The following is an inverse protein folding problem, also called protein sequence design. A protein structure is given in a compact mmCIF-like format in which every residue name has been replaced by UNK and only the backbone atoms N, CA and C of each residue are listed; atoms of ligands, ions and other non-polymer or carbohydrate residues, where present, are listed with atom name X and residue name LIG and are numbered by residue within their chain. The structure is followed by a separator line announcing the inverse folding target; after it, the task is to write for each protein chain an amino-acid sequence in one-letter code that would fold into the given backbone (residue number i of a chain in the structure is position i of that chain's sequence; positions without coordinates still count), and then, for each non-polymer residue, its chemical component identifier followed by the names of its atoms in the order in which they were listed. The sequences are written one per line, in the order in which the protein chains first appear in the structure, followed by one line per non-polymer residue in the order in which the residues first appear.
data_IF_712467291029
#
_entry.id   IF_712467291029
#
_cell.length_a   1.000
_cell.length_b   1.000
_cell.length_c   1.000
_cell.angle_alpha   90.00
_cell.angle_beta   90.00
_cell.angle_gamma   90.00
#
_symmetry.space_group_name_H-M   'P 1'
#
loop_
_entity.id
_entity.type
_entity.pdbx_description
1 polymer ?
#
# COMPACT_ATOMS: atom_id res chain seq x y z
N UNK A 1 20.57 0.34 -7.41
CA UNK A 1 21.09 -0.48 -8.49
C UNK A 1 22.66 -0.64 -8.39
N UNK A 2 22.97 -2.24 -8.50
CA UNK A 2 24.31 -2.40 -8.16
C UNK A 2 24.94 -3.15 -9.65
N UNK A 3 25.99 -3.01 -10.09
CA UNK A 3 26.77 -3.09 -11.21
C UNK A 3 27.65 -3.56 -11.49
N UNK A 4 27.54 -5.10 -11.86
CA UNK A 4 29.33 -5.59 -11.29
C UNK A 4 29.89 -6.22 -12.63
N UNK A 5 30.97 -6.28 -13.25
CA UNK A 5 31.48 -6.30 -13.94
C UNK A 5 33.05 -7.19 -13.58
N UNK A 6 33.26 -8.00 -14.23
CA UNK A 6 34.92 -8.98 -14.13
C UNK A 6 35.58 -8.83 -15.36
N UNK A 7 36.65 -8.40 -15.31
CA UNK A 7 37.76 -8.43 -16.30
C UNK A 7 38.63 -9.71 -16.01
N UNK A 8 38.69 -10.38 -17.23
CA UNK A 8 40.71 -11.33 -17.01
C UNK A 8 41.79 -10.62 -17.30
N UNK A 9 43.00 -11.46 -16.82
CA UNK A 9 43.99 -11.11 -16.30
C UNK A 9 44.93 -10.33 -17.57
N UNK A 10 45.86 -9.47 -17.65
CA UNK A 10 47.11 -9.03 -18.35
C UNK A 10 47.98 -8.46 -18.23
N UNK A 11 48.88 -8.69 -18.39
CA UNK A 11 50.39 -8.27 -18.39
C UNK A 11 50.43 -6.49 -18.23
N UNK A 12 49.59 -5.67 -18.51
CA UNK A 12 49.43 -4.62 -18.65
C UNK A 12 48.17 -3.73 -17.74
N UNK A 13 48.35 -2.21 -17.64
CA UNK A 13 47.80 -1.20 -16.75
C UNK A 13 46.39 -1.43 -17.50
N UNK A 14 45.66 -1.89 -16.56
CA UNK A 14 43.61 -1.36 -16.99
C UNK A 14 43.30 -0.70 -15.53
N UNK A 15 42.33 0.18 -16.25
CA UNK A 15 41.52 0.89 -15.40
C UNK A 15 40.17 0.72 -16.03
N UNK A 16 39.23 0.03 -14.68
CA UNK A 16 37.81 -0.09 -15.29
C UNK A 16 36.89 0.90 -14.04
N UNK A 17 36.15 1.05 -15.29
CA UNK A 17 34.80 1.97 -14.28
C UNK A 17 33.45 1.60 -14.98
N UNK A 18 32.59 1.16 -13.92
CA UNK A 18 30.98 1.24 -14.31
C UNK A 18 30.73 2.19 -14.81
N UNK A 19 29.41 2.53 -15.09
CA UNK A 19 28.52 3.78 -15.49
C UNK A 19 27.03 3.29 -15.62
N UNK A 20 26.68 4.13 -15.28
CA UNK A 20 25.14 4.12 -15.62
C UNK A 20 24.96 5.50 -16.54
N UNK A 21 23.95 5.45 -17.75
CA UNK A 21 24.07 6.18 -18.55
C UNK A 21 22.21 6.27 -18.77
N UNK A 22 21.92 8.17 -18.29
CA UNK A 22 20.94 8.74 -17.77
C UNK A 22 20.55 9.76 -18.85
N UNK A 23 19.08 9.70 -20.16
CA UNK A 23 19.36 10.99 -21.02
C UNK A 23 20.82 11.20 -21.66
N UNK A 24 21.47 10.62 -21.94
CA UNK A 24 22.22 10.54 -22.73
C UNK A 24 23.52 10.94 -21.86
N UNK A 25 23.51 11.31 -20.72
CA UNK A 25 24.69 11.27 -19.69
C UNK A 25 25.46 10.14 -19.06
N UNK A 26 26.66 10.18 -19.01
CA UNK A 26 27.10 9.15 -18.22
C UNK A 26 27.41 9.21 -16.70
N UNK A 27 27.74 8.64 -15.80
CA UNK A 27 27.20 8.61 -14.15
C UNK A 27 28.55 7.69 -13.91
N UNK A 28 29.94 7.97 -13.54
CA UNK A 28 30.97 6.83 -13.36
C UNK A 28 31.09 6.28 -12.05
N UNK A 29 31.17 5.38 -11.70
CA UNK A 29 31.55 4.87 -10.05
C UNK A 29 32.64 5.46 -10.18
N UNK A 30 33.33 4.83 -8.79
CA UNK A 30 34.90 4.51 -8.60
C UNK A 30 36.28 4.05 -10.04
N UNK A 31 37.17 4.86 -10.45
CA UNK A 31 37.88 4.07 -10.97
C UNK A 31 38.63 3.14 -10.17
N UNK A 32 38.99 1.88 -10.58
CA UNK A 32 39.75 1.25 -10.18
C UNK A 32 41.41 0.17 -10.92
N UNK A 33 41.79 0.26 -10.83
CA UNK A 33 43.36 -0.32 -11.64
C UNK A 33 43.03 -1.61 -10.87
N UNK A 34 43.12 -2.26 -12.25
CA UNK A 34 43.02 -3.74 -12.27
C UNK A 34 45.13 -4.25 -12.47
N UNK A 35 45.63 -4.90 -11.38
CA UNK A 35 46.96 -5.22 -11.32
C UNK A 35 47.52 -6.41 -12.16
N UNK A 36 48.58 -5.90 -12.58
CA UNK A 36 49.70 -6.45 -13.31
C UNK A 36 49.23 -8.02 -13.71
N UNK A 37 49.32 -8.93 -12.63
CA UNK A 37 49.76 -10.39 -12.80
C UNK A 37 48.84 -11.27 -11.81
N UNK A 38 48.07 -12.25 -13.17
CA UNK A 38 47.53 -13.60 -12.63
C UNK A 38 46.23 -13.53 -11.76
N UNK A 39 45.33 -11.64 -11.56
CA UNK A 39 44.59 -11.68 -10.78
C UNK A 39 43.12 -11.21 -11.52
N UNK A 40 42.18 -11.88 -11.71
CA UNK A 40 40.93 -11.41 -12.06
C UNK A 40 40.06 -10.25 -11.41
N UNK A 41 40.11 -9.00 -11.83
CA UNK A 41 39.40 -8.36 -11.24
C UNK A 41 38.22 -7.95 -11.06
N UNK A 42 36.94 -8.11 -9.63
CA UNK A 42 35.98 -7.56 -9.92
C UNK A 42 35.24 -6.31 -9.50
N UNK A 43 34.98 -5.64 -10.11
CA UNK A 43 34.86 -4.02 -9.89
C UNK A 43 32.89 -3.97 -9.60
N UNK A 44 32.41 -3.28 -8.52
CA UNK A 44 31.09 -3.22 -8.11
C UNK A 44 31.00 -1.72 -8.16
N UNK A 45 30.28 -1.28 -8.72
CA UNK A 45 29.78 -0.18 -8.52
C UNK A 45 28.06 0.09 -7.94
N UNK A 46 27.57 0.88 -7.16
CA UNK A 46 26.23 1.02 -6.75
C UNK A 46 25.83 2.29 -6.61
N UNK A 47 24.47 2.13 -7.07
CA UNK A 47 24.05 3.54 -6.91
C UNK A 47 22.64 3.08 -6.11
N UNK A 48 22.67 3.96 -5.27
CA UNK A 48 21.55 3.82 -4.13
C UNK A 48 20.05 4.79 -4.32
N UNK A 49 20.37 6.02 -5.42
CA UNK A 49 20.27 7.04 -5.69
C UNK A 49 20.08 6.94 -7.51
N UNK A 50 19.41 7.71 -8.22
CA UNK A 50 19.54 8.11 -9.47
C UNK A 50 20.25 9.26 -9.58
N UNK A 51 21.95 8.40 -9.98
CA UNK A 51 22.90 9.99 -9.87
C UNK A 51 22.25 11.30 -10.84
N UNK A 52 21.32 11.10 -11.75
CA UNK A 52 20.99 12.66 -12.57
C UNK A 52 20.05 13.67 -11.68
N UNK A 53 19.27 13.31 -10.78
CA UNK A 53 18.25 13.75 -9.74
C UNK A 53 18.78 13.45 -8.68
N UNK A 54 19.08 12.84 -8.04
CA UNK A 54 19.60 12.30 -6.88
C UNK A 54 18.31 11.55 -5.70
N UNK A 55 17.18 11.67 -6.50
CA UNK A 55 15.67 10.84 -6.14
C UNK A 55 16.25 9.22 -6.42
N UNK A 56 15.18 8.65 -5.01
CA UNK A 56 15.04 7.23 -5.73
C UNK A 56 14.52 6.49 -7.21
N UNK A 57 15.57 5.51 -7.26
CA UNK A 57 15.40 4.87 -9.03
C UNK A 57 13.58 4.66 -8.91
N UNK A 58 13.13 5.18 -9.95
CA UNK A 58 11.69 4.64 -10.29
C UNK A 58 12.10 3.46 -11.35
N UNK A 59 10.64 2.79 -11.40
CA UNK A 59 10.98 1.68 -13.14
C UNK A 59 11.33 2.12 -14.17
N UNK A 60 10.60 3.32 -14.52
CA UNK A 60 10.65 4.35 -15.78
C UNK A 60 11.78 4.66 -15.59
N UNK A 61 12.68 5.02 -14.91
CA UNK A 61 14.29 5.41 -15.20
C UNK A 61 14.92 4.64 -14.83
N UNK A 62 14.74 3.42 -14.59
CA UNK A 62 15.65 2.15 -14.36
C UNK A 62 15.89 1.47 -16.10
N UNK A 63 14.10 1.10 -16.85
CA UNK A 63 14.02 1.11 -17.71
C UNK A 63 14.77 1.82 -18.76
N UNK A 64 14.74 3.37 -18.47
CA UNK A 64 15.43 3.74 -19.91
C UNK A 64 17.07 3.87 -19.62
N UNK A 65 17.74 3.55 -18.28
CA UNK A 65 18.75 3.65 -18.29
C UNK A 65 19.62 2.39 -18.81
N UNK A 66 20.69 2.69 -19.51
CA UNK A 66 21.68 2.10 -20.27
C UNK A 66 22.81 1.93 -18.91
N UNK A 67 23.59 0.53 -19.29
CA UNK A 67 24.35 -0.01 -18.14
C UNK A 67 26.00 -0.10 -19.34
N UNK A 68 26.83 0.64 -18.85
CA UNK A 68 28.15 -0.01 -19.15
C UNK A 68 29.33 -0.26 -18.57
N UNK A 69 30.57 -0.58 -19.59
CA UNK A 69 32.23 -0.74 -18.80
C UNK A 69 32.72 0.50 -19.97
N UNK A 70 33.66 1.12 -18.96
CA UNK A 70 34.43 2.09 -19.68
C UNK A 70 35.90 1.18 -19.20
N UNK A 71 36.52 0.76 -19.98
CA UNK A 71 37.85 0.53 -19.71
C UNK A 71 39.03 1.42 -20.46
N UNK A 72 40.10 1.59 -19.93
CA UNK A 72 41.52 1.72 -20.41
C UNK A 72 42.28 1.29 -19.63
N UNK A 73 43.37 1.27 -21.30
CA UNK A 73 44.27 -0.26 -21.69
C UNK A 73 45.34 0.36 -22.59
N UNK A 74 46.62 0.06 -22.25
CA UNK A 74 47.84 0.07 -22.89
C UNK A 74 47.40 -0.90 -24.01
N UNK A 75 46.52 -2.14 -24.14
CA UNK A 75 46.34 -3.40 -24.77
C UNK A 75 45.32 -3.01 -26.09
N UNK A 76 45.42 -4.44 -26.78
CA UNK A 76 44.29 -4.08 -27.91
C UNK A 76 43.51 -4.72 -27.81
N UNK A 77 43.12 -5.38 -26.71
CA UNK A 77 41.77 -6.36 -26.21
C UNK A 77 41.59 -6.45 -24.78
N UNK A 78 40.28 -6.68 -24.17
CA UNK A 78 40.28 -6.63 -23.10
C UNK A 78 38.71 -7.58 -23.37
N UNK A 79 39.03 -8.87 -22.14
CA UNK A 79 37.69 -9.57 -22.48
C UNK A 79 37.12 -9.88 -20.45
N UNK A 80 35.52 -9.26 -20.92
CA UNK A 80 34.51 -9.63 -20.03
C UNK A 80 34.33 -11.47 -19.52
N UNK A 81 34.39 -11.68 -18.45
CA UNK A 81 33.71 -12.93 -18.23
C UNK A 81 32.72 -12.78 -17.75
N UNK A 82 31.90 -12.14 -17.16
CA UNK A 82 30.61 -11.81 -16.82
C UNK A 82 30.54 -10.57 -16.47
N UNK A 83 29.17 -9.69 -16.85
CA UNK A 83 28.44 -8.51 -16.48
C UNK A 83 27.14 -8.60 -16.13
N UNK A 84 26.72 -8.25 -14.89
CA UNK A 84 25.52 -8.59 -14.40
C UNK A 84 24.66 -7.37 -13.69
N UNK A 85 24.06 -6.80 -13.75
CA UNK A 85 22.77 -5.88 -13.12
C UNK A 85 22.44 -6.39 -12.42
N UNK A 86 22.37 -6.11 -10.54
CA UNK A 86 21.49 -6.90 -9.66
C UNK A 86 20.78 -5.24 -9.35
N UNK A 87 19.29 -5.39 -9.24
CA UNK A 87 18.27 -4.75 -8.68
C UNK A 87 17.76 -4.68 -7.55
N UNK A 88 17.22 -3.77 -6.38
CA UNK A 88 16.82 -4.72 -5.21
C UNK A 88 15.44 -3.27 -5.09
N UNK A 89 14.48 -4.02 -5.55
CA UNK A 89 12.99 -3.27 -5.63
C UNK A 89 11.99 -4.13 -4.43
N UNK A 90 11.11 -3.11 -4.01
CA UNK A 90 10.15 -4.23 -3.45
C UNK A 90 8.91 -4.10 -3.76
N UNK A 91 8.46 -4.97 -4.36
CA UNK A 91 7.00 -4.99 -5.29
C UNK A 91 6.14 -4.58 -4.75
N UNK A 92 5.42 -4.31 -4.92
CA UNK A 92 3.85 -3.79 -4.70
C UNK A 92 3.32 -4.99 -3.72
N UNK A 93 2.18 -4.80 -3.03
CA UNK A 93 1.55 -5.32 -2.09
C UNK A 93 0.21 -4.56 -2.00
N UNK A 94 -0.99 -5.48 -2.14
CA UNK A 94 -2.26 -5.27 -1.86
C UNK A 94 -2.41 -3.89 -0.31
N UNK A 95 -3.29 -3.01 -0.62
CA UNK A 95 -3.54 -1.71 0.28
C UNK A 95 -3.40 -3.01 2.09
N UNK A 96 -3.25 -1.43 3.01
CA UNK A 96 -3.07 -2.27 4.72
C UNK A 96 -4.09 -0.99 5.05
N UNK A 97 -5.52 -1.96 5.39
CA UNK A 97 -6.64 -0.94 6.10
C UNK A 97 -6.93 -1.29 7.61
N UNK A 98 -7.30 -0.25 7.61
CA UNK A 98 -8.03 -0.69 9.06
C UNK A 98 -9.57 -0.04 9.00
N UNK A 99 -10.23 -1.02 10.30
CA UNK A 99 -11.52 -0.46 10.30
C UNK A 99 -11.61 -0.12 11.73
N UNK A 100 -11.77 1.45 11.85
CA UNK A 100 -12.60 2.06 13.28
C UNK A 100 -13.63 1.99 13.36
N UNK A 101 -14.09 1.67 15.02
CA UNK A 101 -15.02 1.36 15.72
C UNK A 101 -16.41 2.60 14.68
N UNK A 102 -17.95 1.68 14.96
CA UNK A 102 -18.84 2.71 14.51
C UNK A 102 -19.18 4.18 15.35
N UNK A 103 -19.79 5.15 14.31
CA UNK A 103 -19.71 6.07 15.04
C UNK A 103 -21.23 6.72 14.80
N UNK A 104 -21.78 7.62 15.54
CA UNK A 104 -23.24 8.38 15.13
C UNK A 104 -24.52 7.33 14.84
N UNK A 105 -24.24 6.52 15.66
CA UNK A 105 -25.23 4.41 15.79
C UNK A 105 -26.29 5.72 16.61
N UNK A 106 -27.15 6.09 15.54
CA UNK A 106 -28.49 7.27 15.78
C UNK A 106 -29.82 6.52 15.33
N UNK A 107 -31.05 6.95 15.27
CA UNK A 107 -32.27 6.35 14.97
C UNK A 107 -33.35 7.41 15.10
N UNK A 108 -34.22 7.36 14.10
CA UNK A 108 -35.38 8.32 14.35
C UNK A 108 -36.68 7.47 13.61
N UNK A 109 -38.05 8.01 13.96
CA UNK A 109 -38.89 7.05 13.71
C UNK A 109 -39.32 6.35 12.34
N UNK A 110 -38.29 6.67 11.56
CA UNK A 110 -38.53 6.14 10.27
C UNK A 110 -36.97 5.61 9.53
N UNK A 111 -36.08 5.99 10.20
CA UNK A 111 -34.54 5.37 9.68
C UNK A 111 -33.32 5.09 10.24
N UNK A 112 -33.03 4.31 10.44
CA UNK A 112 -31.84 4.05 11.34
C UNK A 112 -30.50 4.28 10.40
N UNK A 113 -29.29 4.82 11.25
CA UNK A 113 -28.19 5.17 10.72
C UNK A 113 -26.95 4.92 11.61
N UNK A 114 -25.48 4.48 10.93
CA UNK A 114 -24.43 4.70 11.67
C UNK A 114 -23.41 5.10 10.37
N UNK A 115 -22.48 5.89 11.05
CA UNK A 115 -21.35 6.22 10.27
C UNK A 115 -20.27 5.18 10.50
N UNK A 116 -19.80 4.49 9.87
CA UNK A 116 -18.67 3.61 9.61
C UNK A 116 -17.32 3.90 9.27
N UNK A 117 -15.85 4.06 9.81
CA UNK A 117 -15.04 4.52 9.97
C UNK A 117 -13.44 3.55 9.88
N UNK A 118 -13.00 4.14 8.70
CA UNK A 118 -11.74 3.23 7.79
C UNK A 118 -10.69 4.19 7.53
N UNK A 119 -9.37 3.47 7.81
CA UNK A 119 -8.10 4.00 7.38
C UNK A 119 -7.43 3.28 6.13
N UNK A 120 -6.58 3.73 5.42
CA UNK A 120 -6.01 3.17 4.32
C UNK A 120 -4.48 3.35 5.50
N UNK A 121 -4.03 2.86 6.05
CA UNK A 121 -2.59 2.97 6.59
C UNK A 121 -1.48 2.81 5.40
N UNK A 122 -1.46 2.31 4.74
CA UNK A 122 -0.81 2.13 3.40
C UNK A 122 -1.17 1.30 2.45
N UNK A 123 -0.30 2.09 1.40
CA UNK A 123 -0.97 2.06 -0.22
C UNK A 123 -0.27 0.50 -0.49
N UNK A 124 0.81 0.35 -0.21
CA UNK A 124 1.48 -0.32 -0.28
C UNK A 124 2.46 -0.89 -1.97
N UNK A 125 2.64 0.45 -1.84
CA UNK A 125 2.93 1.16 -2.98
C UNK A 125 2.83 1.01 -4.40
N UNK A 126 1.67 1.12 -4.56
CA UNK A 126 1.06 1.30 -6.05
C UNK A 126 -0.49 2.33 -5.64
N UNK A 127 -0.82 3.27 -6.50
CA UNK A 127 -1.89 4.03 -6.35
C UNK A 127 -3.02 3.01 -6.25
N UNK A 128 -3.92 3.68 -4.88
CA UNK A 128 -4.95 3.30 -4.61
C UNK A 128 -6.14 3.52 -5.38
N UNK A 129 -6.58 2.88 -6.40
CA UNK A 129 -8.28 2.77 -7.14
C UNK A 129 -9.68 2.66 -6.48
N UNK A 130 -9.92 2.53 -5.35
CA UNK A 130 -11.37 2.16 -4.91
C UNK A 130 -10.92 1.81 -3.17
N UNK A 131 -11.33 2.54 -2.80
CA UNK A 131 -12.08 2.54 -1.03
C UNK A 131 -13.34 2.18 -0.36
N UNK A 132 -13.56 1.72 0.43
CA UNK A 132 -14.95 1.52 0.63
C UNK A 132 -15.20 0.75 2.01
N UNK A 133 -16.51 0.30 2.15
CA UNK A 133 -17.53 -0.27 3.31
C UNK A 133 -18.14 -1.33 2.95
N UNK A 134 -17.85 -2.94 3.43
CA UNK A 134 -18.87 -3.87 3.22
C UNK A 134 -19.20 -4.58 4.43
N UNK A 135 -20.91 -5.02 4.92
CA UNK A 135 -21.01 -4.84 5.83
C UNK A 135 -22.73 -6.08 5.56
N UNK A 136 -22.73 -6.45 6.81
CA UNK A 136 -23.88 -7.85 6.73
C UNK A 136 -24.33 -7.63 7.88
N UNK A 137 -25.13 -8.76 8.51
CA UNK A 137 -25.41 -9.28 9.93
C UNK A 137 -25.30 -10.66 9.98
N UNK A 138 -24.56 -11.33 9.00
CA UNK A 138 -23.90 -12.58 9.51
C UNK A 138 -21.98 -12.25 10.12
N UNK A 139 -22.35 -12.20 11.35
CA UNK A 139 -20.95 -11.90 12.10
C UNK A 139 -19.59 -12.79 11.88
N UNK A 140 -18.28 -12.81 12.42
CA UNK A 140 -17.42 -13.42 12.60
C UNK A 140 -16.92 -14.15 10.98
N UNK A 141 -17.38 -13.80 9.76
CA UNK A 141 -16.59 -14.39 8.73
C UNK A 141 -15.14 -14.11 8.49
N UNK A 142 -14.34 -15.04 7.88
CA UNK A 142 -13.26 -15.24 7.66
C UNK A 142 -13.15 -13.60 6.95
N UNK A 143 -11.75 -13.14 7.22
CA UNK A 143 -11.61 -12.43 6.55
C UNK A 143 -11.06 -12.34 5.33
N UNK A 144 -11.99 -11.73 3.91
CA UNK A 144 -11.54 -12.19 2.56
C UNK A 144 -10.35 -12.14 1.89
N UNK A 145 -10.06 -13.03 1.01
CA UNK A 145 -8.67 -12.70 0.28
C UNK A 145 -8.30 -11.46 -0.64
N UNK A 146 -7.15 -11.34 -0.83
CA UNK A 146 -6.91 -10.31 -1.76
C UNK A 146 -7.61 -10.28 -3.15
N UNK A 147 -7.73 -11.17 -3.61
CA UNK A 147 -8.93 -11.71 -4.63
C UNK A 147 -10.15 -11.73 -5.46
N UNK A 148 -10.83 -11.42 -3.37
CA UNK A 148 -11.88 -11.23 -3.07
C UNK A 148 -12.56 -9.89 -3.38
N UNK A 149 -13.53 -9.46 -3.79
CA UNK A 149 -14.12 -8.12 -3.87
C UNK A 149 -15.27 -7.79 -3.01
N UNK A 150 -15.84 -7.22 -2.57
CA UNK A 150 -16.51 -6.46 -1.21
C UNK A 150 -18.46 -7.31 -1.76
N UNK A 151 -18.56 -6.96 -3.08
CA UNK A 151 -20.11 -8.21 -3.00
C UNK A 151 -19.52 -9.06 -3.10
N UNK A 152 -18.40 -10.00 -3.23
CA UNK A 152 -18.85 -11.47 -2.58
C UNK A 152 -18.79 -12.17 -0.96
N UNK A 153 -18.11 -11.09 -0.27
CA UNK A 153 -17.92 -11.66 1.01
C UNK A 153 -19.37 -10.90 1.89
N UNK A 154 -19.86 -9.80 1.80
CA UNK A 154 -21.03 -8.78 2.33
C UNK A 154 -22.00 -8.84 1.50
N UNK A 155 -22.74 -9.05 2.47
CA UNK A 155 -24.85 -8.82 1.96
C UNK A 155 -24.85 -7.28 0.94
N UNK A 156 -24.30 -5.87 1.66
CA UNK A 156 -23.88 -5.31 1.27
C UNK A 156 -22.87 -4.03 1.19
N UNK A 157 -22.40 -2.87 0.38
CA UNK A 157 -21.38 -2.59 0.39
C UNK A 157 -21.43 -1.04 -0.43
N UNK A 158 -20.68 0.47 0.25
CA UNK A 158 -20.33 1.07 -0.63
C UNK A 158 -18.41 1.19 -1.08
N UNK A 159 -18.63 2.08 -2.36
CA UNK A 159 -17.57 1.94 -2.93
C UNK A 159 -17.22 3.91 -2.73
N UNK A 160 -16.23 4.37 -2.58
CA UNK A 160 -16.10 5.72 -2.63
C UNK A 160 -15.57 6.16 -4.43
N UNK A 161 -16.11 7.03 -5.01
CA UNK A 161 -16.35 7.31 -6.09
C UNK A 161 -15.35 8.59 -6.41
N UNK A 162 -14.77 8.82 -7.18
CA UNK A 162 -14.11 9.97 -7.59
C UNK A 162 -13.50 10.95 -6.57
N UNK A 163 -12.79 10.27 -5.88
CA UNK A 163 -11.87 11.14 -4.82
C UNK A 163 -10.63 10.58 -5.05
N UNK A 164 -9.47 11.26 -4.24
CA UNK A 164 -7.41 11.52 -4.47
C UNK A 164 -7.84 9.97 -3.32
N UNK A 165 -7.96 8.60 -3.52
CA UNK A 165 -7.77 7.48 -2.58
C UNK A 165 -6.40 7.30 -1.91
N UNK A 166 -5.65 8.19 -1.75
CA UNK A 166 -3.87 7.61 -1.10
C UNK A 166 -4.28 7.43 0.37
N UNK A 167 -3.56 7.12 1.06
CA UNK A 167 -3.68 7.28 2.67
C UNK A 167 -3.97 7.81 3.37
N UNK A 168 -5.03 7.64 4.44
CA UNK A 168 -5.64 8.38 5.26
C UNK A 168 -7.04 7.89 5.63
N UNK A 169 -7.97 8.90 6.53
CA UNK A 169 -9.11 8.53 6.56
C UNK A 169 -10.27 8.60 5.81
N UNK A 170 -11.37 7.94 6.26
CA UNK A 170 -12.44 8.05 5.05
C UNK A 170 -13.47 7.09 5.93
N UNK A 171 -14.89 7.91 5.64
CA UNK A 171 -16.02 7.19 6.60
C UNK A 171 -17.54 7.12 5.47
N UNK A 172 -17.73 6.69 5.72
CA UNK A 172 -19.17 6.22 5.35
C UNK A 172 -20.82 5.86 6.11
N UNK A 173 -21.89 6.72 6.10
CA UNK A 173 -23.05 6.90 6.84
C UNK A 173 -23.71 6.13 5.95
N UNK A 174 -24.22 5.04 6.72
CA UNK A 174 -25.15 3.56 6.28
C UNK A 174 -26.46 3.90 6.48
N UNK A 175 -27.59 3.81 5.69
CA UNK A 175 -28.89 3.72 6.24
C UNK A 175 -29.29 1.78 6.18
N UNK A 176 -29.46 2.04 7.57
CA UNK A 176 -29.75 0.60 8.06
C UNK A 176 -30.64 0.24 8.71
N UNK A 177 -31.04 -0.87 8.67
CA UNK A 177 -32.49 -1.39 9.80
C UNK A 177 -32.28 -1.15 11.17
N UNK A 178 -33.16 -1.41 12.12
CA UNK A 178 -33.23 -0.64 13.22
C UNK A 178 -33.33 -2.46 13.96
N UNK A 179 -32.71 -2.20 15.45
CA UNK A 179 -33.02 -3.61 15.73
C UNK A 179 -32.16 -4.57 15.44
N UNK A 180 -31.00 -4.55 14.48
CA UNK A 180 -30.15 -5.30 13.91
C UNK A 180 -28.58 -5.25 14.42
N UNK A 181 -27.53 -6.27 14.21
CA UNK A 181 -26.37 -6.43 14.80
C UNK A 181 -26.01 -6.62 13.26
N UNK A 182 -24.86 -5.23 13.20
CA UNK A 182 -24.10 -5.15 11.73
C UNK A 182 -22.59 -5.74 12.31
N UNK A 183 -21.82 -6.48 11.49
CA UNK A 183 -20.67 -6.67 11.11
C UNK A 183 -20.18 -5.53 9.91
N UNK A 184 -18.87 -5.25 9.62
CA UNK A 184 -18.68 -4.55 8.61
C UNK A 184 -17.00 -4.61 8.23
N UNK A 185 -16.39 -4.28 7.57
CA UNK A 185 -14.59 -3.97 7.15
C UNK A 185 -14.57 -2.90 6.02
N UNK A 186 -13.73 -1.78 6.54
CA UNK A 186 -13.37 -1.27 5.40
C UNK A 186 -12.36 -2.65 4.27
N UNK A 187 -12.32 -1.48 3.22
CA UNK A 187 -11.39 -2.09 2.48
C UNK A 187 -10.67 -0.73 1.03
N UNK A 188 -9.59 -1.79 0.58
CA UNK A 188 -9.38 -0.37 -0.41
C UNK A 188 -9.04 -1.60 -1.34
N UNK A 189 -8.21 -0.98 -3.03
CA UNK A 189 -7.69 -1.66 -3.92
C UNK A 189 -6.48 -1.20 -4.61
N UNK A 190 -5.86 -1.70 -4.97
CA UNK A 190 -4.81 -1.32 -5.74
C UNK A 190 -4.57 -2.39 -6.82
N UNK A 191 -3.41 -2.18 -7.89
CA UNK A 191 -3.45 -2.78 -8.86
C UNK A 191 -2.97 -4.53 -8.50
N UNK A 192 -2.85 -4.43 -7.15
CA UNK A 192 -2.35 -6.09 -6.52
C UNK A 192 -3.20 -6.82 -5.83
N UNK A 193 -4.15 -5.73 -6.36
CA UNK A 193 -5.91 -6.69 -5.19
C UNK A 193 -6.23 -5.72 -4.12
N UNK A 194 -6.88 -6.52 -3.48
CA UNK A 194 -8.17 -5.78 -2.32
C UNK A 194 -7.39 -6.06 -0.86
N UNK A 195 -7.32 -4.66 -0.43
CA UNK A 195 -7.05 -4.66 1.35
C UNK A 195 -8.22 -5.04 1.94
N UNK A 196 -7.76 -5.36 2.95
CA UNK A 196 -9.40 -5.80 4.29
C UNK A 196 -8.83 -5.45 5.75
N UNK A 197 -9.18 -4.40 6.46
CA UNK A 197 -9.62 -3.93 7.39
C UNK A 197 -9.95 -5.28 8.47
N UNK A 198 -10.33 -5.45 9.97
CA UNK A 198 -10.25 -5.87 10.63
C UNK A 198 -12.20 -6.27 11.07
N UNK A 199 -12.56 -6.83 11.40
CA UNK A 199 -14.31 -6.82 11.47
C UNK A 199 -14.46 -6.20 12.43
N UNK A 200 -15.33 -5.09 12.71
CA UNK A 200 -16.04 -4.48 13.56
C UNK A 200 -17.25 -4.73 13.84
N UNK A 201 -18.63 -4.62 14.68
CA UNK A 201 -19.45 -4.54 15.05
C UNK A 201 -19.97 -3.97 15.79
N UNK A 202 -21.26 -3.81 15.35
CA UNK A 202 -21.97 -2.64 16.20
C UNK A 202 -23.62 -3.14 16.36
N UNK A 203 -24.75 -2.80 17.63
CA UNK A 203 -26.09 -2.77 17.17
C UNK A 203 -26.84 -1.55 17.62
N UNK A 204 -27.95 -1.84 16.26
CA UNK A 204 -28.78 -0.69 15.91
C UNK A 204 -29.75 -0.70 17.34
N UNK A 205 -30.20 0.94 17.38
CA UNK A 205 -31.05 0.76 18.19
C UNK A 205 -32.69 0.10 17.96
N UNK A 206 -33.49 -0.20 18.57
CA UNK A 206 -34.80 -1.05 18.49
C UNK A 206 -35.50 0.24 18.05
N UNK A 207 -35.63 1.29 19.36
CA UNK A 207 -36.75 2.14 19.40
C UNK A 207 -35.93 3.19 19.72
N UNK A 208 -35.67 3.90 18.31
CA UNK A 208 -35.59 5.13 18.90
C UNK A 208 -36.83 6.66 19.49
N UNK A 209 -37.55 5.79 20.32
CA UNK A 209 -38.66 6.78 20.64
C UNK A 209 -38.50 6.68 22.02
N UNK A 210 -38.16 6.29 23.00
CA UNK A 210 -37.25 5.62 24.32
C UNK A 210 -36.93 7.32 25.06
N UNK A 211 -38.00 8.33 25.11
CA UNK A 211 -37.94 9.15 26.16
C UNK A 211 -38.70 8.94 26.87
N UNK A 212 -37.93 7.82 28.05
CA UNK A 212 -38.41 7.65 29.21
C UNK A 212 -38.63 8.74 30.10
N UNK A 213 -39.84 10.18 29.93
CA UNK A 213 -39.82 10.97 31.28
C UNK A 213 -40.48 9.41 32.66
N UNK A 214 -39.00 10.67 33.66
CA UNK A 214 -39.56 9.42 34.88
C UNK A 214 -41.02 9.89 35.20
N UNK A 215 -41.89 8.83 35.64
CA UNK A 215 -43.30 9.12 36.03
C UNK A 215 -43.77 9.54 36.68
N UNK A 216 -44.35 11.56 36.85
CA UNK A 216 -44.62 11.88 37.76
C UNK A 216 -45.63 11.34 39.18
N UNK A 217 -46.04 11.78 39.68
CA UNK A 217 -46.68 11.46 40.80
C UNK A 217 -47.09 10.15 41.04
N UNK A 218 -45.58 9.75 41.47
CA UNK A 218 -45.37 8.42 42.53
C UNK A 218 -46.33 7.99 44.06
N UNK A 219 -47.11 7.38 43.48
CA UNK A 219 -48.22 7.31 45.21
C UNK A 219 -48.06 5.39 45.61
N UNK A 220 -48.42 4.88 46.76
CA UNK A 220 -48.37 3.93 46.99
C UNK A 220 -49.62 2.80 45.69
N UNK A 221 -50.40 3.10 45.12
CA UNK A 221 -51.13 2.41 43.91
C UNK A 221 -51.32 3.48 42.89
N UNK A 222 -50.58 4.32 42.28
CA UNK A 222 -50.90 5.11 41.33
C UNK A 222 -49.55 5.81 40.75
N UNK A 223 -49.48 6.08 39.68
CA UNK A 223 -48.11 6.77 38.75
C UNK A 223 -49.11 7.36 37.60
N UNK A 224 -48.17 8.55 37.52
CA UNK A 224 -48.59 9.01 35.78
C UNK A 224 -47.51 8.91 34.74
N UNK A 225 -48.07 8.20 33.78
CA UNK A 225 -46.56 8.03 33.06
C UNK A 225 -47.23 9.50 32.19
N UNK A 226 -45.82 9.98 31.93
CA UNK A 226 -45.61 11.14 31.23
C UNK A 226 -44.98 10.80 29.52
N UNK A 227 -45.88 11.65 28.72
CA UNK A 227 -45.65 11.80 27.44
C UNK A 227 -44.60 13.05 27.00
#
# INVERSE_FOLDING_TARGET
AAFTSKSGCVPAWQFITNYVRIGGTNYYGVEELCGQVCCTCVYTTTWTTNPATGSPWTIATLNAAEFGIRVRTGLAFVYSTYVYLTVTYTPPYAPVVSTGAATDISANTTHCWATMNGDVTDDGGADVTARGFAWGTTCNETTPGSDETPSASYTDNWTEYNADWGEGAFSYTANLSCCETYCYRAYAQNSEGWGWGEEQTFTMLCDPDIDVKAATYVQATTARLNS
#
